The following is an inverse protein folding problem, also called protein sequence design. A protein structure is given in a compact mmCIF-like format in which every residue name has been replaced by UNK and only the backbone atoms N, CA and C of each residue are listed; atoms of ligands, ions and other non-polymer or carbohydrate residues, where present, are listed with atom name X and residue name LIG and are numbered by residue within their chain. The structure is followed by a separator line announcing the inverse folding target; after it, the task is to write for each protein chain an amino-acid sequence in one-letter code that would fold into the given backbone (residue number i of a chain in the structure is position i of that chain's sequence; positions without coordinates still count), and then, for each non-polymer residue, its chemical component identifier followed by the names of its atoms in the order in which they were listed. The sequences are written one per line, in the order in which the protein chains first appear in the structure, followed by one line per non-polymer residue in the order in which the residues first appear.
data_IF_673780639016
#
_entry.id   IF_673780639016
#
_cell.length_a   1.000
_cell.length_b   1.000
_cell.length_c   1.000
_cell.angle_alpha   90.00
_cell.angle_beta   90.00
_cell.angle_gamma   90.00
#
_symmetry.space_group_name_H-M   'P 1'
#
loop_
_entity.id
_entity.type
_entity.pdbx_description
1 polymer ?
#
# COMPACT_ATOMS: atom_id res chain seq x y z
N UNK A 1 -2.91 3.71 -25.90
CA UNK A 1 -3.78 3.31 -25.34
C UNK A 1 -3.39 1.74 -24.71
N UNK A 2 -2.96 0.97 -25.22
CA UNK A 2 -2.80 -0.18 -24.73
C UNK A 2 -1.65 -0.49 -23.82
N UNK A 3 -0.75 0.35 -23.68
CA UNK A 3 -0.30 0.84 -22.12
C UNK A 3 -1.35 0.75 -21.31
N UNK A 4 -2.16 1.83 -21.29
CA UNK A 4 -3.74 1.63 -20.42
C UNK A 4 -3.57 0.42 -19.75
N UNK A 5 -4.50 -0.51 -20.88
CA UNK A 5 -5.24 -1.41 -21.06
C UNK A 5 -4.02 -2.09 -20.19
N UNK A 6 -2.81 -2.49 -20.09
CA UNK A 6 -2.50 -3.41 -19.70
C UNK A 6 -1.77 -3.21 -18.25
N UNK A 7 -1.29 -2.03 -17.96
CA UNK A 7 -1.18 -1.24 -16.86
C UNK A 7 -2.25 -1.12 -15.70
N UNK A 8 -3.16 -1.25 -16.27
CA UNK A 8 -4.68 -1.42 -15.37
C UNK A 8 -4.82 -2.76 -15.12
N UNK A 9 -4.41 -3.75 -15.87
CA UNK A 9 -4.98 -4.95 -15.79
C UNK A 9 -4.16 -5.95 -15.23
N UNK A 10 -3.14 -5.46 -14.62
CA UNK A 10 -2.03 -5.99 -14.09
C UNK A 10 -1.77 -4.97 -12.76
N UNK A 11 -1.70 -3.55 -12.54
CA UNK A 11 -1.66 -3.27 -11.35
C UNK A 11 -2.87 -2.67 -10.37
N UNK A 12 -4.31 -2.54 -11.03
CA UNK A 12 -5.47 -2.60 -10.72
C UNK A 12 -6.55 -3.59 -10.50
N UNK A 13 -6.66 -4.10 -11.72
CA UNK A 13 -7.81 -5.50 -11.96
C UNK A 13 -7.28 -7.04 -11.02
N UNK A 14 -6.01 -7.19 -11.48
CA UNK A 14 -5.68 -8.37 -10.72
C UNK A 14 -5.32 -8.16 -9.00
N UNK A 15 -4.82 -7.32 -8.55
CA UNK A 15 -4.75 -6.74 -7.06
C UNK A 15 -6.39 -7.05 -6.73
N UNK A 16 -7.23 -6.33 -7.04
CA UNK A 16 -8.35 -5.89 -6.69
C UNK A 16 -9.33 -7.72 -6.63
N UNK A 17 -9.07 -8.55 -7.74
CA UNK A 17 -9.88 -9.75 -7.47
C UNK A 17 -8.94 -10.51 -6.81
N UNK A 18 -7.90 -10.04 -6.56
CA UNK A 18 -6.94 -11.18 -5.05
C UNK A 18 -7.80 -10.56 -3.67
N UNK A 19 -8.18 -9.34 -3.53
CA UNK A 19 -8.85 -8.94 -2.74
C UNK A 19 -10.16 -9.27 -2.19
N UNK A 20 -11.00 -9.82 -3.49
CA UNK A 20 -12.18 -9.83 -3.65
C UNK A 20 -12.45 -11.43 -3.25
N UNK A 21 -11.67 -11.79 -3.64
CA UNK A 21 -11.07 -13.22 -3.20
C UNK A 21 -11.09 -13.99 -1.86
N UNK A 22 -9.70 -13.22 -1.02
CA UNK A 22 -9.32 -13.20 0.14
C UNK A 22 -10.14 -12.81 1.22
N UNK A 23 -10.91 -11.43 0.99
CA UNK A 23 -11.37 -10.71 2.05
C UNK A 23 -12.63 -11.58 2.72
N UNK A 24 -13.61 -11.75 1.91
CA UNK A 24 -14.64 -12.45 2.51
C UNK A 24 -13.92 -13.43 3.74
N UNK A 25 -12.94 -14.36 3.49
CA UNK A 25 -12.44 -15.49 4.14
C UNK A 25 -11.84 -14.61 4.93
N UNK A 26 -10.88 -13.45 5.14
CA UNK A 26 -10.90 -13.06 6.23
C UNK A 26 -11.52 -12.38 7.04
N UNK A 27 -12.37 -12.05 6.70
CA UNK A 27 -13.61 -11.70 7.42
C UNK A 27 -14.17 -12.70 8.58
N UNK A 28 -14.45 -13.78 7.91
CA UNK A 28 -15.14 -14.83 8.41
C UNK A 28 -14.31 -15.46 9.66
N UNK A 29 -13.23 -15.74 9.78
CA UNK A 29 -12.30 -15.68 10.13
C UNK A 29 -11.51 -14.98 11.13
N UNK A 30 -12.24 -13.39 11.16
CA UNK A 30 -11.90 -12.74 12.10
C UNK A 30 -10.44 -11.90 12.04
N UNK A 31 -9.54 -11.95 10.92
CA UNK A 31 -8.20 -11.49 10.71
C UNK A 31 -7.97 -11.68 9.69
N UNK A 32 -6.65 -10.65 9.03
CA UNK A 32 -6.49 -10.23 7.91
C UNK A 32 -5.48 -8.97 7.95
N UNK A 33 -4.49 -9.19 6.87
CA UNK A 33 -3.68 -7.84 6.43
C UNK A 33 -3.39 -8.17 5.06
N UNK A 34 -3.71 -7.28 4.55
CA UNK A 34 -3.32 -7.03 3.21
C UNK A 34 -2.71 -5.98 3.12
N UNK A 35 -1.37 -5.62 2.55
CA UNK A 35 -0.45 -4.63 2.05
C UNK A 35 -0.25 -3.96 0.48
N UNK A 36 -0.81 -3.17 -0.03
CA UNK A 36 -1.02 -3.37 -1.28
C UNK A 36 0.68 -2.40 -2.17
N UNK A 37 1.69 -2.46 -2.55
CA UNK A 37 2.21 -2.04 -2.90
C UNK A 37 2.09 -1.05 -3.92
N UNK A 38 2.03 1.01 -3.86
CA UNK A 38 1.87 1.48 -4.66
C UNK A 38 3.10 2.01 -4.91
N UNK A 39 3.75 3.37 -6.01
CA UNK A 39 4.44 4.19 -6.27
C UNK A 39 4.00 5.42 -5.99
N UNK A 40 5.04 6.55 -5.83
CA UNK A 40 4.90 7.94 -5.38
C UNK A 40 4.30 8.41 -7.05
N UNK A 41 3.12 9.39 -6.82
CA UNK A 41 2.62 9.99 -7.93
C UNK A 41 2.77 10.99 -8.29
N UNK A 42 3.73 11.12 -9.30
CA UNK A 42 4.09 12.85 -9.26
C UNK A 42 4.18 13.18 -10.77
N UNK A 43 4.40 14.16 -10.65
CA UNK A 43 3.47 14.91 -12.18
C UNK A 43 4.72 14.59 -13.45
N UNK A 44 4.87 13.46 -13.84
CA UNK A 44 5.38 12.73 -15.32
C UNK A 44 4.51 12.10 -15.91
N UNK A 45 4.50 12.99 -17.11
CA UNK A 45 3.43 12.61 -18.62
C UNK A 45 3.95 11.02 -18.91
N UNK A 46 5.44 10.44 -18.66
CA UNK A 46 6.26 9.68 -19.56
C UNK A 46 5.54 8.53 -18.44
N UNK A 47 4.95 8.53 -17.08
CA UNK A 47 4.12 7.00 -16.65
C UNK A 47 3.38 6.88 -16.77
N UNK A 48 2.02 7.74 -18.00
CA UNK A 48 1.01 7.29 -18.58
C UNK A 48 0.73 6.33 -17.42
N UNK A 49 -0.04 4.91 -18.24
CA UNK A 49 -0.65 4.14 -17.65
C UNK A 49 -0.38 3.45 -16.30
N UNK A 50 0.91 3.70 -16.23
CA UNK A 50 1.68 3.02 -15.07
C UNK A 50 0.98 3.90 -13.70
N UNK A 51 1.85 5.10 -13.87
CA UNK A 51 1.08 5.86 -12.80
C UNK A 51 -0.54 6.41 -12.53
N UNK A 52 -1.28 6.36 -13.67
CA UNK A 52 -2.60 6.32 -13.95
C UNK A 52 -3.13 4.77 -13.26
N UNK A 53 -2.56 3.84 -13.26
CA UNK A 53 -3.04 2.36 -12.59
C UNK A 53 -2.74 2.04 -11.25
N UNK A 54 -1.24 3.01 -10.95
CA UNK A 54 -1.14 3.02 -9.20
C UNK A 54 -1.95 3.85 -8.66
N UNK A 55 -2.73 5.04 -9.15
CA UNK A 55 -3.41 5.77 -8.66
C UNK A 55 -4.49 5.28 -8.09
N UNK A 56 -5.31 4.27 -9.16
CA UNK A 56 -6.41 3.67 -9.26
C UNK A 56 -6.43 2.42 -8.13
N UNK A 57 -5.15 1.90 -8.26
CA UNK A 57 -4.88 0.87 -7.00
C UNK A 57 -5.56 1.76 -5.81
N UNK A 58 -4.54 2.60 -5.28
CA UNK A 58 -4.57 3.81 -4.05
C UNK A 58 -5.97 3.87 -3.68
N UNK A 59 -6.95 4.40 -4.75
CA UNK A 59 -8.60 4.87 -4.54
C UNK A 59 -8.85 3.54 -3.91
N UNK A 60 -8.88 2.19 -5.36
CA UNK A 60 -9.46 1.23 -4.57
C UNK A 60 -9.37 0.41 -3.21
N UNK A 61 -7.63 0.82 -3.00
CA UNK A 61 -7.12 0.08 -1.85
C UNK A 61 -8.10 0.79 -0.31
N UNK A 62 -8.29 2.49 -0.63
CA UNK A 62 -8.66 3.03 0.73
C UNK A 62 -10.54 2.97 0.48
N UNK A 63 -11.27 2.63 -0.62
CA UNK A 63 -12.25 2.04 -0.19
C UNK A 63 -12.95 1.08 -0.27
N UNK A 64 -11.53 -0.11 -0.17
CA UNK A 64 -11.50 -1.64 0.37
C UNK A 64 -11.49 -1.55 2.22
N UNK A 65 -10.31 -0.83 2.41
CA UNK A 65 -10.30 -0.43 3.70
C UNK A 65 -11.33 -0.06 4.87
N UNK A 66 -11.91 1.31 4.07
CA UNK A 66 -13.15 1.79 4.65
C UNK A 66 -14.13 0.61 5.12
N UNK A 67 -14.79 -0.43 4.21
CA UNK A 67 -15.71 -1.38 5.11
C UNK A 67 -14.91 -2.35 6.33
N UNK A 68 -13.67 -2.17 6.48
CA UNK A 68 -12.97 -2.88 7.50
C UNK A 68 -12.08 -2.40 8.50
N UNK A 69 -12.70 -0.93 8.65
CA UNK A 69 -11.85 -0.22 9.78
C UNK A 69 -12.79 -0.43 10.72
N UNK A 70 -11.71 -0.26 11.85
CA UNK A 70 -12.27 -0.80 13.21
C UNK A 70 -12.51 -2.57 13.57
N UNK A 71 -12.06 -3.03 12.63
CA UNK A 71 -12.09 -4.65 12.65
C UNK A 71 -10.66 -5.25 12.54
N UNK A 72 -10.49 -6.25 13.02
CA UNK A 72 -9.15 -6.89 12.78
C UNK A 72 -8.57 -7.29 11.18
N UNK A 73 -9.54 -7.25 10.29
CA UNK A 73 -9.18 -7.43 8.70
C UNK A 73 -8.41 -6.10 8.27
N UNK A 74 -7.35 -5.51 7.83
CA UNK A 74 -6.70 -4.40 7.55
C UNK A 74 -6.17 -4.36 6.56
N UNK A 75 -6.34 -2.99 5.68
CA UNK A 75 -6.04 -3.30 4.14
C UNK A 75 -4.99 -1.82 3.70
N UNK A 76 -3.83 -1.84 3.54
CA UNK A 76 -3.12 -0.55 3.78
C UNK A 76 -2.23 -0.54 2.47
N UNK A 77 -1.58 0.63 2.19
CA UNK A 77 -1.02 1.09 1.39
C UNK A 77 0.74 1.13 1.58
N UNK A 78 1.45 0.61 1.17
CA UNK A 78 2.54 1.07 1.10
C UNK A 78 3.74 1.55 -0.76
N UNK A 79 4.00 2.78 0.17
CA UNK A 79 5.12 3.13 -1.31
C UNK A 79 6.91 2.83 -0.76
N UNK A 80 7.40 2.05 -1.64
CA UNK A 80 9.00 1.80 -1.72
C UNK A 80 9.63 2.64 -1.52
N UNK A 81 9.37 3.96 -2.20
CA UNK A 81 10.46 4.76 -3.46
C UNK A 81 10.52 4.72 -4.16
N UNK A 82 11.46 5.57 -4.82
CA UNK A 82 12.49 5.08 -6.01
C UNK A 82 13.88 4.31 -5.61
N UNK A 83 13.95 3.01 -6.23
CA UNK A 83 14.75 2.10 -5.50
C UNK A 83 15.30 1.77 -6.85
N UNK A 84 16.87 1.14 -6.38
CA UNK A 84 17.89 1.09 -7.34
C UNK A 84 17.53 -0.84 -7.70
N UNK A 85 16.59 -0.67 -9.00
CA UNK A 85 16.13 -2.20 -9.25
C UNK A 85 16.28 -2.25 -10.59
N UNK A 86 15.83 -3.79 -11.37
CA UNK A 86 15.52 -3.76 -13.08
C UNK A 86 14.49 -2.72 -13.43
N UNK A 87 13.68 -2.39 -12.45
CA UNK A 87 12.25 -0.83 -12.94
C UNK A 87 12.70 0.49 -12.45
N UNK A 88 13.33 0.28 -11.55
CA UNK A 88 13.68 1.98 -11.11
C UNK A 88 15.31 2.01 -11.54
N UNK A 89 15.86 0.99 -12.55
CA UNK A 89 17.27 1.53 -12.80
C UNK A 89 18.33 2.51 -12.29
N UNK A 90 19.42 2.22 -13.02
CA UNK A 90 20.85 2.37 -11.47
C UNK A 90 20.87 4.06 -11.09
N UNK A 91 20.22 4.65 -11.96
CA UNK A 91 20.22 6.03 -11.35
C UNK A 91 19.35 6.71 -10.45
N UNK A 92 18.51 5.82 -9.94
CA UNK A 92 17.23 5.67 -8.63
C UNK A 92 18.06 5.97 -7.67
N UNK A 93 17.61 6.82 -6.73
CA UNK A 93 18.10 7.33 -5.40
C UNK A 93 18.29 6.50 -4.14
N UNK A 94 17.58 5.54 -4.26
CA UNK A 94 17.81 4.84 -2.64
C UNK A 94 17.83 3.20 -3.16
N UNK A 95 18.81 2.42 -2.54
CA UNK A 95 18.94 1.35 -2.18
C UNK A 95 17.47 0.70 -2.05
N UNK A 96 16.98 -0.92 -2.57
CA UNK A 96 16.10 -1.53 -2.23
C UNK A 96 16.00 -1.87 -0.83
N UNK A 97 17.07 -1.96 -0.51
CA UNK A 97 17.06 -2.51 1.02
C UNK A 97 16.53 -0.90 1.91
N UNK A 98 16.73 -0.03 1.76
CA UNK A 98 16.52 1.24 2.32
C UNK A 98 14.57 1.27 2.45
N UNK A 99 13.64 0.30 2.03
CA UNK A 99 12.05 -0.10 1.46
C UNK A 99 11.54 -1.28 2.75
N UNK A 100 12.86 -1.38 3.91
CA UNK A 100 12.95 -2.59 5.00
C UNK A 100 13.07 -1.55 6.11
N UNK A 101 12.03 -1.56 7.29
CA UNK A 101 10.96 -2.54 7.04
C UNK A 101 9.81 -1.96 6.75
N UNK A 102 9.74 -0.05 6.30
CA UNK A 102 8.55 0.51 6.13
C UNK A 102 7.50 -0.99 4.82
N UNK A 103 8.28 -1.25 3.89
CA UNK A 103 7.28 -2.06 3.44
C UNK A 103 6.38 -3.39 3.23
N UNK A 104 6.62 -3.83 4.83
CA UNK A 104 6.15 -4.65 5.55
C UNK A 104 5.15 -4.32 6.68
N UNK A 105 5.55 -3.38 7.06
CA UNK A 105 5.17 -2.67 8.43
C UNK A 105 3.54 -2.67 8.16
N UNK A 106 2.54 -2.80 7.38
CA UNK A 106 1.29 -2.80 7.49
C UNK A 106 0.72 -4.50 7.56
N UNK A 107 1.96 -5.30 7.34
CA UNK A 107 1.30 -6.60 7.86
C UNK A 107 1.33 -7.08 9.35
N UNK A 108 1.88 -5.99 10.01
CA UNK A 108 2.40 -6.13 11.48
C UNK A 108 1.50 -5.54 12.71
N UNK A 109 1.02 -4.42 12.03
CA UNK A 109 0.60 -3.54 12.66
C UNK A 109 -0.75 -3.68 13.48
N UNK A 110 -1.42 -3.71 14.26
CA UNK A 110 -2.27 -4.12 15.36
C UNK A 110 -3.64 -3.29 15.96
N UNK A 111 -3.97 -2.13 14.86
CA UNK A 111 -4.48 -0.74 15.54
C UNK A 111 -5.96 -1.16 15.02
N UNK A 112 -5.96 -2.12 14.30
CA UNK A 112 -7.72 -1.52 13.36
C UNK A 112 -7.53 -0.50 12.84
N UNK A 113 -7.07 0.01 12.15
CA UNK A 113 -6.70 1.17 11.06
C UNK A 113 -6.84 0.50 9.72
N UNK A 114 -7.23 1.12 9.17
CA UNK A 114 -7.47 0.94 7.24
C UNK A 114 -6.97 1.83 6.56
N UNK A 115 -6.87 1.46 5.45
CA UNK A 115 -6.27 2.80 4.06
C UNK A 115 -5.54 3.48 4.68
N UNK A 116 -4.34 3.36 5.26
CA UNK A 116 -2.86 3.45 5.53
C UNK A 116 -2.17 4.20 4.31
N UNK A 117 -1.55 5.56 3.95
CA UNK A 117 -0.84 5.03 3.42
C UNK A 117 0.49 5.23 4.08
N UNK A 118 1.11 4.19 4.23
CA UNK A 118 2.41 3.34 4.65
C UNK A 118 3.70 3.91 4.09
N UNK A 119 4.30 5.21 3.60
CA UNK A 119 5.41 5.76 2.70
C UNK A 119 6.29 4.78 3.56
N UNK A 120 7.31 3.81 3.15
CA UNK A 120 8.78 3.15 3.53
C UNK A 120 9.80 4.19 4.30
N UNK A 121 10.54 4.90 3.22
CA UNK A 121 11.19 5.80 3.81
C UNK A 121 10.64 6.49 4.93
N UNK A 122 10.02 6.37 5.28
CA UNK A 122 9.95 7.27 7.00
C UNK A 122 10.07 6.31 7.96
N UNK A 123 10.51 4.71 7.36
CA UNK A 123 10.56 3.89 8.69
C UNK A 123 12.28 3.22 8.35
N UNK A 124 12.76 3.89 7.13
CA UNK A 124 14.49 3.42 6.99
C UNK A 124 15.72 3.38 7.93
N UNK A 125 16.37 2.10 8.57
CA UNK A 125 16.63 2.23 9.54
C UNK A 125 16.26 1.84 11.06
N UNK A 126 14.88 1.52 10.93
CA UNK A 126 14.66 1.05 12.05
C UNK A 126 14.25 -0.40 12.23
N UNK A 127 14.05 -0.66 13.59
CA UNK A 127 13.67 -1.68 13.54
C UNK A 127 12.59 -2.40 13.45
N UNK A 128 11.73 -3.62 12.92
CA UNK A 128 10.47 -3.83 12.37
C UNK A 128 9.81 -3.13 13.73
N UNK A 129 9.70 -3.35 15.19
CA UNK A 129 9.04 -3.44 16.34
C UNK A 129 8.87 -1.65 16.50
N UNK A 130 9.91 -1.08 16.49
CA UNK A 130 9.82 0.45 16.36
C UNK A 130 9.14 0.77 15.06
N UNK A 131 9.13 0.40 13.96
CA UNK A 131 8.45 0.52 12.82
C UNK A 131 7.05 0.62 12.90
N UNK A 132 6.90 -0.72 13.41
CA UNK A 132 4.82 -0.80 13.70
C UNK A 132 4.71 0.27 14.50
N UNK A 133 5.42 -0.01 16.24
CA UNK A 133 5.10 1.45 16.80
C UNK A 133 4.67 2.98 16.72
N UNK A 134 5.79 2.98 15.47
CA UNK A 134 5.48 4.28 14.93
C UNK A 134 4.17 4.43 13.63
N UNK A 135 4.14 3.54 13.29
CA UNK A 135 2.84 3.26 12.02
C UNK A 135 1.57 3.49 12.51
N UNK A 136 1.33 2.52 13.77
CA UNK A 136 0.29 2.98 14.89
C UNK A 136 0.09 4.07 15.19
N UNK A 137 0.96 4.65 15.83
CA UNK A 137 1.24 6.23 16.70
C UNK A 137 0.41 7.28 15.64
N UNK A 138 1.40 7.59 14.37
CA UNK A 138 2.07 8.47 13.46
C UNK A 138 0.90 8.49 12.60
N UNK A 139 0.59 7.80 11.62
CA UNK A 139 -0.30 7.11 10.36
C UNK A 139 -1.91 6.53 10.87
N UNK A 140 -2.93 7.23 10.90
CA UNK A 140 -4.15 7.48 10.72
C UNK A 140 -4.96 7.01 9.52
N UNK A 141 -6.21 6.05 9.55
CA UNK A 141 -7.10 5.89 8.50
C UNK A 141 -7.73 7.12 8.13
N UNK A 142 -7.60 7.06 6.92
CA UNK A 142 -7.98 8.49 5.81
C UNK A 142 -9.85 8.77 6.12
N UNK A 143 -10.36 8.22 7.04
CA UNK A 143 -11.55 7.87 7.44
C UNK A 143 -12.05 8.91 8.07
N UNK A 144 -13.53 9.96 8.35
CA UNK A 144 -14.19 10.41 9.03
C UNK A 144 -14.33 9.79 10.29
N UNK A 145 -13.85 10.47 11.75
CA UNK A 145 -14.20 9.61 12.47
C UNK A 145 -15.45 10.08 12.81
N UNK A 146 -16.02 8.81 13.32
CA UNK A 146 -17.59 9.72 13.58
C UNK A 146 -17.78 9.55 15.03
N UNK A 147 -17.97 11.47 14.87
CA UNK A 147 -18.56 12.23 16.34
C UNK A 147 -19.32 11.42 16.74
#
# INVERSE_FOLDING_TARGET
VSDYEISFKINTIAPMRICYHFLPKMAERGFGRIVKTTSGITLDPQQAGYSASKAALDKVTIDLGSKYEGTDVMINITDPGWCRTDLGGPHAPNAPESAIPGIVVGAFVDDKKSGRYLNAPFFTGMTLEDAVAKAERDFDSPYPKNE
#
